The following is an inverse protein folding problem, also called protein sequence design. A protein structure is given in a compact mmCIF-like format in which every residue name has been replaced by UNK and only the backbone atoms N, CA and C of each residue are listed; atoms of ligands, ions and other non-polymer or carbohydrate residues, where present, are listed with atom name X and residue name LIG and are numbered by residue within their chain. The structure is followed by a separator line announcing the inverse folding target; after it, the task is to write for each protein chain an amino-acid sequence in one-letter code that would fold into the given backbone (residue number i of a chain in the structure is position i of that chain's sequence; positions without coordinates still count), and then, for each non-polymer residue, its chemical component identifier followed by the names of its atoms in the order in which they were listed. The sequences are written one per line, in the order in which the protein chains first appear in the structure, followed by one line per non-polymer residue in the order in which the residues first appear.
data_IF_098046013741
#
_entry.id   IF_098046013741
#
_cell.length_a   1.000
_cell.length_b   1.000
_cell.length_c   1.000
_cell.angle_alpha   90.00
_cell.angle_beta   90.00
_cell.angle_gamma   90.00
#
_symmetry.space_group_name_H-M   'P 1'
#
loop_
_entity.id
_entity.type
_entity.pdbx_description
1 polymer ?
#
# COMPACT_ATOMS: atom_id res chain seq x y z
N UNK A 1 -15.18 -27.74 -0.55
CA UNK A 1 -14.19 -26.18 -1.36
C UNK A 1 -15.36 -25.01 -0.42
N UNK A 2 -14.50 -24.78 0.54
CA UNK A 2 -15.02 -22.66 1.41
C UNK A 2 -14.71 -22.14 0.30
N UNK A 3 -16.23 -21.41 -0.21
CA UNK A 3 -16.19 -20.62 -0.96
C UNK A 3 -15.34 -19.43 -0.19
N UNK A 4 -14.24 -19.25 -0.52
CA UNK A 4 -13.77 -17.80 0.04
C UNK A 4 -14.20 -16.53 -0.73
N UNK A 5 -14.99 -15.81 0.38
CA UNK A 5 -15.80 -14.32 -0.25
C UNK A 5 -14.71 -13.68 -0.19
N UNK A 6 -13.66 -13.61 0.42
CA UNK A 6 -12.46 -12.30 0.46
C UNK A 6 -11.89 -12.54 -0.36
N UNK A 7 -11.34 -11.78 -1.46
CA UNK A 7 -10.52 -11.55 -2.42
C UNK A 7 -9.23 -12.06 -1.84
N UNK A 8 -7.94 -13.13 -2.61
CA UNK A 8 -6.87 -13.44 -2.31
C UNK A 8 -5.92 -12.43 -2.01
N UNK A 9 -6.10 -11.05 -3.04
CA UNK A 9 -5.21 -10.25 -2.46
C UNK A 9 -5.10 -9.22 -1.03
N UNK A 10 -6.42 -9.17 -0.80
CA UNK A 10 -6.55 -9.09 0.92
C UNK A 10 -6.01 -9.89 1.74
N UNK A 11 -6.24 -10.85 1.46
CA UNK A 11 -5.84 -12.26 2.50
C UNK A 11 -4.34 -11.78 2.32
N UNK A 12 -3.22 -11.92 0.91
CA UNK A 12 -1.86 -11.47 1.32
C UNK A 12 -1.46 -10.21 1.62
N UNK A 13 -2.71 -9.34 2.23
CA UNK A 13 -2.19 -8.34 2.84
C UNK A 13 -1.56 -8.30 4.11
N UNK A 14 -1.39 -9.11 5.00
CA UNK A 14 -0.64 -9.46 6.02
C UNK A 14 0.61 -10.26 6.55
N UNK A 15 0.67 -11.12 5.31
CA UNK A 15 2.14 -11.49 4.88
C UNK A 15 2.82 -10.65 4.37
N UNK A 16 2.06 -10.19 2.86
CA UNK A 16 2.80 -9.77 1.84
C UNK A 16 2.80 -8.09 1.75
N UNK A 17 2.41 -6.75 2.95
CA UNK A 17 2.54 -5.76 2.96
C UNK A 17 1.70 -4.91 1.37
N UNK A 18 0.99 -4.22 2.05
CA UNK A 18 -0.54 -3.50 1.30
C UNK A 18 0.54 -2.41 0.28
N UNK A 19 1.47 -1.81 0.58
CA UNK A 19 1.46 -0.51 -0.46
C UNK A 19 2.87 -1.05 -1.78
N UNK A 20 3.92 -2.38 -1.42
CA UNK A 20 4.47 -2.82 -2.00
C UNK A 20 3.82 -3.92 -3.18
N UNK A 21 3.20 -4.30 -2.87
CA UNK A 21 2.18 -5.91 -3.80
C UNK A 21 1.19 -5.00 -3.97
N UNK A 22 -0.18 -5.14 -3.42
CA UNK A 22 -1.17 -4.25 -3.61
C UNK A 22 -1.79 -3.38 -4.67
N UNK A 23 -1.21 -2.24 -3.90
CA UNK A 23 -0.62 -0.93 -4.92
C UNK A 23 -0.20 -1.44 -6.63
N UNK A 24 0.70 -1.84 -6.76
CA UNK A 24 1.36 -2.57 -8.10
C UNK A 24 0.33 -3.74 -8.62
N UNK A 25 -0.12 -4.56 -7.95
CA UNK A 25 -1.42 -4.83 -8.83
C UNK A 25 -2.75 -4.05 -9.40
N UNK A 26 -2.52 -3.42 -8.34
CA UNK A 26 -4.18 -2.57 -8.53
C UNK A 26 -4.12 -1.31 -9.30
N UNK A 27 -3.10 -1.12 -9.74
CA UNK A 27 -2.94 0.73 -10.23
C UNK A 27 -3.59 0.39 -11.52
N UNK A 28 -3.41 -0.76 -12.57
CA UNK A 28 -3.59 -0.73 -13.64
C UNK A 28 -4.99 -1.54 -13.89
N UNK A 29 -5.95 -1.65 -12.62
CA UNK A 29 -6.98 -2.10 -12.58
C UNK A 29 -8.18 -1.22 -11.70
N UNK A 30 -8.69 -0.02 -12.17
CA UNK A 30 -8.75 1.08 -11.94
C UNK A 30 -10.56 0.31 -10.77
N UNK A 31 -11.45 -0.37 -11.67
CA UNK A 31 -12.34 -0.53 -10.84
C UNK A 31 -11.67 -1.22 -9.42
N UNK A 32 -10.84 -2.56 -9.07
CA UNK A 32 -10.38 -3.15 -7.91
C UNK A 32 -9.75 -2.16 -7.17
N UNK A 33 -8.88 -1.06 -7.57
CA UNK A 33 -8.37 -0.15 -7.00
C UNK A 33 -9.38 0.59 -6.38
N UNK A 34 -10.46 0.85 -6.96
CA UNK A 34 -11.98 1.62 -5.65
C UNK A 34 -12.68 0.49 -4.92
N UNK A 35 -12.74 -0.50 -5.12
CA UNK A 35 -13.22 -1.86 -4.24
C UNK A 35 -12.21 -2.03 -3.00
N UNK A 36 -11.22 -1.35 -2.96
CA UNK A 36 -10.03 -2.07 -2.56
C UNK A 36 -9.83 -0.31 -1.54
N UNK A 37 -9.24 0.48 -2.39
CA UNK A 37 -9.04 1.46 -1.72
C UNK A 37 -10.32 2.41 -1.17
N UNK A 38 -11.28 1.99 -1.53
CA UNK A 38 -12.21 2.82 -1.28
C UNK A 38 -12.22 4.62 -2.01
N UNK A 39 -11.74 4.49 -2.64
CA UNK A 39 -11.03 5.88 -3.80
C UNK A 39 -10.41 5.64 -4.85
N UNK A 40 -11.04 6.98 -5.81
CA UNK A 40 -10.16 6.53 -7.14
C UNK A 40 -9.16 6.86 -7.32
N UNK A 41 -7.87 6.44 -7.71
CA UNK A 41 -6.24 6.51 -8.23
C UNK A 41 -6.13 7.58 -8.22
N UNK A 42 -6.75 8.61 -8.84
CA UNK A 42 -6.31 10.36 -8.99
C UNK A 42 -6.40 10.97 -7.71
N UNK A 43 -7.53 10.71 -7.14
CA UNK A 43 -7.62 11.57 -5.27
C UNK A 43 -6.63 10.81 -4.29
N UNK A 44 -6.10 9.37 -5.12
CA UNK A 44 -5.16 8.79 -4.14
C UNK A 44 -4.06 9.65 -4.46
N UNK A 45 -3.71 9.75 -5.61
CA UNK A 45 -2.33 9.92 -6.37
C UNK A 45 -2.27 11.68 -5.52
N UNK A 46 -3.21 12.69 -5.59
CA UNK A 46 -3.12 13.94 -5.48
C UNK A 46 -3.06 14.38 -3.69
N UNK A 47 -3.61 13.59 -3.00
CA UNK A 47 -3.37 13.02 -1.46
C UNK A 47 -1.68 12.84 -1.31
N UNK A 48 -1.70 11.67 -2.11
CA UNK A 48 -0.08 11.25 -1.85
C UNK A 48 1.00 12.17 -2.32
N UNK A 49 0.82 13.53 -3.48
CA UNK A 49 1.79 14.27 -3.43
C UNK A 49 1.44 15.43 -2.76
N UNK A 50 0.74 15.60 -1.59
CA UNK A 50 0.22 16.63 -0.90
C UNK A 50 0.96 15.99 0.46
N UNK A 51 1.30 15.06 0.87
CA UNK A 51 1.68 14.54 1.97
C UNK A 51 2.90 13.72 1.71
N UNK A 52 3.44 13.58 0.46
CA UNK A 52 4.87 13.33 0.61
C UNK A 52 5.88 13.30 0.88
N UNK A 53 5.88 15.51 0.74
CA UNK A 53 6.74 15.96 1.87
C UNK A 53 6.90 15.59 2.57
N UNK A 54 5.96 15.47 3.89
CA UNK A 54 5.79 15.15 5.01
C UNK A 54 6.05 13.97 5.70
N UNK A 55 6.41 13.09 4.96
CA UNK A 55 5.89 11.63 5.10
C UNK A 55 7.17 10.83 4.53
N UNK A 56 8.72 11.70 4.43
CA UNK A 56 9.62 11.01 4.62
C UNK A 56 10.17 10.25 4.64
N UNK A 57 10.98 9.15 3.85
CA UNK A 57 11.55 7.91 5.23
C UNK A 57 13.12 8.89 5.65
N UNK A 58 12.82 9.71 6.93
CA UNK A 58 14.07 10.09 7.87
C UNK A 58 14.92 9.03 8.36
N UNK A 59 16.72 9.53 8.62
CA UNK A 59 17.59 8.59 9.06
C UNK A 59 17.28 9.37 10.87
N UNK A 60 16.62 8.33 11.50
CA UNK A 60 16.16 8.36 13.20
C UNK A 60 17.52 7.98 13.59
N UNK A 61 17.98 8.06 14.96
CA UNK A 61 18.68 7.16 15.93
C UNK A 61 18.31 5.92 15.26
N UNK A 62 16.61 5.18 15.76
CA UNK A 62 16.44 3.83 15.86
C UNK A 62 16.77 3.60 14.68
N UNK A 63 16.71 4.21 13.76
CA UNK A 63 17.23 3.30 11.74
C UNK A 63 18.55 3.57 11.77
N UNK A 64 19.47 4.14 12.17
CA UNK A 64 21.28 4.14 12.10
C UNK A 64 21.74 2.91 13.00
N UNK A 65 20.62 2.75 13.81
CA UNK A 65 21.58 1.30 14.95
C UNK A 65 21.30 0.04 13.91
N UNK A 66 20.24 -0.48 13.06
CA UNK A 66 19.98 -1.46 12.39
C UNK A 66 21.31 -1.99 10.99
N UNK A 67 21.94 -0.31 10.86
CA UNK A 67 23.24 -0.86 9.97
C UNK A 67 24.90 -0.99 10.23
N UNK A 68 24.48 -1.29 11.59
CA UNK A 68 25.63 -1.61 11.99
C UNK A 68 25.70 -3.10 13.03
N UNK A 69 24.93 -4.17 12.66
CA UNK A 69 24.69 -5.41 12.88
C UNK A 69 24.80 -6.25 12.11
#
# INVERSE_FOLDING_TARGET
KRKIWINRLWRAREEEGELHRAFAQLKDDLEQFVRYFRMNFLKFDNLLKLVKPHIQKENTVLRRFRAVL
#
